data_IF_399001106326
#
_entry.id   IF_399001106326
#
_cell.length_a   1.000
_cell.length_b   1.000
_cell.length_c   1.000
_cell.angle_alpha   90.00
_cell.angle_beta   90.00
_cell.angle_gamma   90.00
#
_symmetry.space_group_name_H-M   'P 1'
#
loop_
_entity.id
_entity.type
_entity.pdbx_description
1 polymer ?
#
# COMPACT_ATOMS: atom_id res chain seq x y z
N UNK A 1 33.66 18.05 -4.79
CA UNK A 1 33.27 17.15 -3.86
C UNK A 1 31.44 17.09 -3.40
N UNK A 2 31.33 16.17 -3.56
CA UNK A 2 29.72 15.77 -3.01
C UNK A 2 29.63 15.40 -1.37
N UNK A 3 30.77 15.21 -0.70
CA UNK A 3 30.49 14.88 0.54
C UNK A 3 30.05 16.24 1.68
N UNK A 4 30.22 17.57 0.93
CA UNK A 4 29.62 18.90 1.77
C UNK A 4 28.04 18.53 1.90
N UNK A 5 27.77 18.06 0.62
CA UNK A 5 26.48 18.48 0.05
C UNK A 5 25.68 17.64 1.12
N UNK A 6 25.62 16.64 1.49
CA UNK A 6 24.81 16.05 2.41
C UNK A 6 24.85 15.70 3.94
N UNK A 7 26.04 16.98 4.31
CA UNK A 7 25.28 17.21 6.01
C UNK A 7 24.02 16.68 6.38
N UNK A 8 23.70 15.76 6.99
CA UNK A 8 22.96 15.73 7.96
C UNK A 8 22.88 15.87 8.90
N UNK A 9 22.20 16.73 10.01
CA UNK A 9 22.49 16.91 11.54
C UNK A 9 21.26 15.29 12.36
N UNK A 10 22.17 14.95 13.12
CA UNK A 10 20.95 13.56 13.96
C UNK A 10 20.58 14.45 15.22
N UNK A 11 19.14 13.86 15.28
CA UNK A 11 18.79 14.66 16.99
C UNK A 11 18.14 13.23 17.31
N UNK A 12 18.64 13.14 19.08
CA UNK A 12 18.29 12.28 19.64
C UNK A 12 16.89 12.56 20.12
N UNK A 13 15.24 11.61 20.07
CA UNK A 13 14.24 12.41 20.89
C UNK A 13 14.56 11.24 21.62
N UNK A 14 13.76 12.08 23.00
CA UNK A 14 14.28 11.69 24.42
C UNK A 14 13.08 11.60 25.26
N UNK A 15 12.55 10.66 25.90
CA UNK A 15 11.38 10.67 26.39
C UNK A 15 11.00 11.18 28.03
N UNK A 16 10.35 11.29 28.59
CA UNK A 16 10.11 12.11 29.92
C UNK A 16 11.14 11.21 30.76
N UNK A 17 11.13 10.06 30.54
CA UNK A 17 12.52 9.21 31.88
C UNK A 17 13.93 8.78 31.11
N UNK A 18 13.88 10.01 30.15
CA UNK A 18 15.20 10.31 29.29
C UNK A 18 15.78 8.80 28.50
N UNK A 19 15.06 8.29 28.26
CA UNK A 19 15.08 7.38 27.18
C UNK A 19 15.26 7.87 26.00
N UNK A 20 16.17 7.21 25.07
CA UNK A 20 16.21 7.33 23.08
C UNK A 20 14.56 6.51 23.08
N UNK A 21 13.12 7.20 22.41
CA UNK A 21 12.34 6.77 21.73
C UNK A 21 12.67 7.08 20.06
N UNK A 22 13.55 8.03 19.50
CA UNK A 22 14.15 7.78 18.17
C UNK A 22 15.08 8.90 17.56
N UNK A 23 15.48 8.82 16.59
CA UNK A 23 16.25 9.43 16.14
C UNK A 23 15.92 10.28 14.72
N UNK A 24 15.75 11.33 14.45
CA UNK A 24 15.89 12.55 13.58
C UNK A 24 16.98 12.65 12.76
N UNK A 25 17.04 12.58 11.57
CA UNK A 25 18.21 13.38 10.58
C UNK A 25 17.14 14.31 9.59
N UNK A 26 17.87 15.89 9.64
CA UNK A 26 17.52 16.35 8.89
C UNK A 26 18.43 17.44 8.41
N UNK A 27 18.26 17.83 6.94
CA UNK A 27 19.33 18.50 6.21
C UNK A 27 19.20 19.88 6.67
N UNK A 28 20.33 20.43 5.67
CA UNK A 28 20.51 22.34 6.08
C UNK A 28 19.26 22.81 6.20
N UNK A 29 18.23 22.69 5.53
CA UNK A 29 17.01 23.45 5.21
C UNK A 29 16.12 23.17 6.82
N UNK A 30 16.83 21.91 7.26
CA UNK A 30 16.00 21.67 8.37
C UNK A 30 14.68 20.34 7.65
N UNK A 31 14.77 20.13 6.99
CA UNK A 31 13.74 18.97 6.34
C UNK A 31 14.43 17.83 6.47
N UNK A 32 13.43 16.96 7.75
CA UNK A 32 13.36 15.83 7.90
C UNK A 32 13.81 14.44 6.45
N UNK A 33 14.65 14.14 6.78
CA UNK A 33 15.57 13.30 5.58
C UNK A 33 14.97 11.96 6.18
N UNK A 34 15.37 11.24 7.70
CA UNK A 34 15.12 10.33 7.85
C UNK A 34 14.25 10.28 9.73
N UNK A 35 13.89 9.32 9.95
CA UNK A 35 13.01 8.82 11.20
C UNK A 35 13.03 7.62 11.56
N UNK A 36 13.44 7.41 12.80
CA UNK A 36 12.93 6.21 13.10
C UNK A 36 12.66 6.45 14.66
N UNK A 37 11.77 5.43 14.79
CA UNK A 37 11.05 6.05 16.18
C UNK A 37 9.88 4.65 16.42
N UNK A 38 9.55 4.33 17.66
CA UNK A 38 8.79 3.01 18.15
C UNK A 38 7.47 4.03 17.00
N UNK A 39 6.87 2.21 16.55
CA UNK A 39 5.12 2.18 15.61
C UNK A 39 5.48 3.52 14.90
N UNK A 40 6.15 3.53 13.96
CA UNK A 40 6.38 4.85 13.29
C UNK A 40 6.44 3.91 11.56
N UNK A 41 5.21 4.44 10.61
CA UNK A 41 5.80 3.82 9.23
C UNK A 41 5.43 5.21 8.12
N UNK A 42 6.46 6.16 8.17
CA UNK A 42 5.94 7.60 7.74
C UNK A 42 7.15 7.74 6.43
N UNK A 43 6.66 7.98 5.56
CA UNK A 43 7.83 8.47 3.86
C UNK A 43 7.92 10.18 4.39
N UNK A 44 7.19 10.27 5.02
CA UNK A 44 6.98 12.28 5.29
C UNK A 44 6.46 12.77 4.06
N UNK A 45 6.75 13.75 3.58
CA UNK A 45 5.47 14.72 2.54
C UNK A 45 5.03 13.96 1.89
N UNK A 46 6.12 12.80 0.72
CA UNK A 46 5.52 11.71 -0.02
C UNK A 46 4.69 10.26 0.26
N UNK A 47 4.41 10.49 1.51
CA UNK A 47 3.85 8.88 2.05
C UNK A 47 2.57 8.58 1.60
N UNK A 48 1.40 9.74 1.21
CA UNK A 48 0.27 9.47 0.61
C UNK A 48 0.35 9.23 -0.73
N UNK A 49 0.94 10.32 -1.67
CA UNK A 49 1.66 10.28 -2.86
C UNK A 49 2.01 9.03 -3.07
N UNK A 50 2.76 8.33 -2.59
CA UNK A 50 3.47 6.73 -2.96
C UNK A 50 2.66 5.89 -2.66
N UNK A 51 1.86 5.84 -2.36
CA UNK A 51 0.86 4.62 -2.04
C UNK A 51 -0.41 4.89 -2.60
N UNK A 52 -1.55 6.28 -2.73
CA UNK A 52 -2.47 6.75 -3.05
C UNK A 52 -2.11 6.68 -4.83
N UNK A 53 -1.49 7.71 -5.30
CA UNK A 53 -1.15 8.10 -7.06
C UNK A 53 0.30 7.02 -7.49
N UNK A 54 1.38 7.25 -6.96
CA UNK A 54 2.22 6.11 -7.13
C UNK A 54 1.55 4.31 -6.96
N UNK A 55 0.51 4.07 -6.52
CA UNK A 55 -0.25 3.04 -5.96
C UNK A 55 0.96 1.99 -5.72
N UNK A 56 2.18 2.22 -4.32
CA UNK A 56 2.71 1.67 -4.10
C UNK A 56 4.22 1.25 -5.12
N UNK A 57 4.10 0.72 -6.34
CA UNK A 57 4.85 0.68 -7.33
C UNK A 57 6.18 -0.09 -7.12
N UNK A 58 6.95 0.81 -6.11
CA UNK A 58 8.25 0.29 -6.35
C UNK A 58 8.53 -0.92 -4.82
N UNK A 59 7.03 -0.84 -4.28
CA UNK A 59 7.66 -1.89 -3.34
C UNK A 59 6.93 -3.17 -3.22
N UNK A 60 5.84 -3.39 -4.59
CA UNK A 60 4.94 -4.10 -4.99
C UNK A 60 5.33 -5.56 -5.37
N UNK A 61 6.81 -5.79 -5.45
CA UNK A 61 7.46 -6.81 -5.94
C UNK A 61 7.82 -7.51 -4.78
N UNK A 62 7.27 -6.87 -3.32
CA UNK A 62 7.24 -7.47 -1.71
C UNK A 62 6.03 -7.81 -1.34
N UNK A 63 5.06 -7.02 -2.56
CA UNK A 63 3.62 -6.86 -2.36
C UNK A 63 2.78 -8.65 -2.83
N UNK A 64 3.95 -9.66 -2.92
CA UNK A 64 3.74 -10.99 -3.35
C UNK A 64 3.46 -11.82 -2.03
N UNK A 65 1.97 -12.10 -1.38
CA UNK A 65 1.88 -13.51 -0.74
C UNK A 65 2.36 -14.26 -1.26
N UNK A 66 3.17 -15.83 -0.51
CA UNK A 66 4.22 -16.40 -0.89
C UNK A 66 2.94 -17.44 -1.60
N UNK A 67 2.06 -16.98 -2.71
CA UNK A 67 1.02 -18.31 -3.63
C UNK A 67 1.53 -19.19 -4.16
N UNK A 68 3.40 -18.80 -4.77
CA UNK A 68 3.86 -19.45 -5.88
C UNK A 68 4.53 -20.85 -4.45
N UNK A 69 4.21 -20.62 -3.47
CA UNK A 69 5.26 -21.01 -2.37
C UNK A 69 4.58 -21.85 -1.49
N UNK A 70 3.64 -21.31 -1.17
CA UNK A 70 2.20 -21.32 0.36
C UNK A 70 1.33 -22.33 -0.51
N UNK A 71 0.56 -22.18 -1.95
CA UNK A 71 -0.24 -22.75 -2.47
C UNK A 71 0.23 -23.40 -3.36
N UNK A 72 1.34 -23.29 -4.04
CA UNK A 72 2.05 -24.65 -4.64
C UNK A 72 1.30 -24.40 -6.39
N UNK A 73 1.56 -22.67 -6.72
CA UNK A 73 0.48 -22.62 -7.75
C UNK A 73 -1.07 -23.09 -7.95
N UNK A 74 -1.60 -23.39 -7.18
CA UNK A 74 -2.46 -23.87 -7.51
C UNK A 74 -3.97 -23.12 -7.37
N UNK A 75 -3.43 -21.78 -6.54
CA UNK A 75 -4.03 -20.66 -6.67
C UNK A 75 -3.95 -19.37 -7.37
N UNK A 76 -4.79 -18.97 -8.24
CA UNK A 76 -4.74 -17.81 -9.15
C UNK A 76 -5.33 -16.61 -8.99
N UNK A 77 -4.32 -15.48 -8.60
CA UNK A 77 -4.93 -13.82 -8.92
C UNK A 77 -5.06 -13.20 -10.13
N UNK A 78 -6.04 -11.98 -9.85
CA UNK A 78 -5.80 -11.31 -11.41
C UNK A 78 -5.07 -10.21 -10.76
N UNK A 79 -4.40 -9.37 -12.05
CA UNK A 79 -3.14 -7.93 -11.60
C UNK A 79 -3.53 -7.56 -10.85
N UNK A 80 -3.19 -7.02 -9.33
CA UNK A 80 -3.45 -5.71 -8.44
C UNK A 80 -2.90 -4.59 -9.54
N UNK A 81 -4.16 -3.82 -9.90
CA UNK A 81 -3.49 -2.50 -10.35
C UNK A 81 -4.29 -1.39 -9.45
N UNK A 82 -4.65 -2.07 -8.27
CA UNK A 82 -5.11 -0.83 -7.26
C UNK A 82 -4.43 -0.35 -6.25
N UNK A 83 -4.65 0.51 -5.68
CA UNK A 83 -3.53 1.18 -4.28
C UNK A 83 -3.71 0.55 -2.92
N UNK A 84 -2.83 -0.11 -1.91
CA UNK A 84 -3.01 -0.62 -0.82
C UNK A 84 -4.71 -0.72 -0.21
N UNK A 85 -5.34 -1.74 0.23
CA UNK A 85 -6.77 -1.58 0.88
C UNK A 85 -6.72 -1.36 1.99
N UNK A 86 -5.64 -1.54 2.70
CA UNK A 86 -5.46 -0.30 3.67
C UNK A 86 -3.89 0.01 4.21
N UNK A 87 -3.80 0.46 5.73
CA UNK A 87 -4.48 1.01 6.59
C UNK A 87 -5.22 2.61 6.64
N UNK A 88 -6.29 2.87 6.32
CA UNK A 88 -6.82 4.36 6.24
C UNK A 88 -6.92 4.73 7.52
N UNK A 89 -6.97 5.75 7.19
CA UNK A 89 -7.30 7.17 8.49
C UNK A 89 -8.07 7.98 7.96
N UNK A 90 -8.47 9.02 9.18
CA UNK A 90 -9.51 10.32 8.87
C UNK A 90 -8.23 11.44 9.07
N UNK A 91 -7.45 12.07 8.32
CA UNK A 91 -6.95 13.52 8.71
C UNK A 91 -8.01 14.16 9.15
N UNK A 92 -7.72 14.76 10.16
CA UNK A 92 -8.42 15.58 11.20
C UNK A 92 -8.63 17.03 10.32
N UNK A 93 -7.55 17.67 10.09
CA UNK A 93 -7.68 19.17 9.73
C UNK A 93 -8.15 19.10 8.14
N UNK A 94 -8.15 18.35 7.10
CA UNK A 94 -8.85 18.43 5.51
C UNK A 94 -10.20 17.05 5.57
N UNK A 95 -10.12 16.42 6.48
CA UNK A 95 -11.30 15.14 6.73
C UNK A 95 -11.43 14.50 5.41
N UNK A 96 -10.27 14.38 4.87
CA UNK A 96 -9.84 13.28 3.99
C UNK A 96 -9.44 12.11 4.44
N UNK A 97 -9.63 10.77 3.59
CA UNK A 97 -9.13 9.61 4.20
C UNK A 97 -7.55 9.89 3.83
N UNK A 98 -6.61 9.70 4.60
CA UNK A 98 -5.03 9.73 4.46
C UNK A 98 -4.49 7.90 4.90
N UNK A 99 -3.39 7.30 4.31
CA UNK A 99 -2.66 6.09 4.64
C UNK A 99 -2.43 6.58 6.52
N UNK A 100 -2.48 5.85 6.96
CA UNK A 100 -1.92 5.59 8.41
C UNK A 100 -0.28 5.67 8.70
N UNK A 101 0.44 6.75 9.60
CA UNK A 101 1.35 6.51 9.44
C UNK A 101 2.34 6.06 10.63
N UNK A 102 1.45 5.12 10.94
CA UNK A 102 2.34 4.12 11.96
C UNK A 102 2.21 2.54 11.47
N UNK A 103 1.77 2.43 10.46
CA UNK A 103 1.39 1.19 9.81
C UNK A 103 2.10 0.87 8.62
N UNK A 104 2.51 0.15 8.10
CA UNK A 104 2.61 -0.40 6.68
C UNK A 104 1.51 -0.25 5.62
N UNK A 105 1.07 0.73 4.67
CA UNK A 105 -0.06 0.46 3.91
C UNK A 105 0.05 -1.10 3.06
N UNK A 106 -0.81 -1.73 3.27
CA UNK A 106 -0.78 -2.80 2.45
C UNK A 106 -1.77 -3.28 1.70
N UNK A 107 -1.77 -4.70 0.78
CA UNK A 107 -2.95 -5.63 -0.23
C UNK A 107 -3.11 -6.21 0.91
N UNK A 108 -3.58 -6.38 2.19
CA UNK A 108 -3.80 -7.71 2.50
C UNK A 108 -5.41 -8.79 2.34
N UNK A 109 -6.32 -7.51 1.54
CA UNK A 109 -7.45 -7.72 1.18
C UNK A 109 -7.25 -8.44 -0.60
N UNK A 110 -7.20 -9.64 -0.64
CA UNK A 110 -7.29 -10.74 -1.77
C UNK A 110 -8.37 -11.32 -1.79
N UNK A 111 -8.69 -11.22 -3.84
CA UNK A 111 -9.75 -12.60 -4.14
C UNK A 111 -8.57 -13.78 -4.63
N UNK A 112 -8.35 -14.84 -4.06
CA UNK A 112 -7.80 -15.93 -5.05
C UNK A 112 -8.54 -16.68 -5.26
N UNK A 113 -8.64 -17.28 -6.46
CA UNK A 113 -9.14 -18.11 -7.58
C UNK A 113 -8.42 -19.45 -7.80
N UNK A 114 -9.17 -20.68 -8.19
CA UNK A 114 -8.21 -21.94 -9.17
C UNK A 114 -8.47 -21.88 -10.62
N UNK A 115 -7.55 -22.66 -11.44
CA UNK A 115 -7.58 -22.63 -12.80
C UNK A 115 -9.05 -23.19 -13.29
N UNK A 116 -10.41 -23.56 -12.46
CA UNK A 116 -11.18 -23.85 -13.44
C UNK A 116 -12.22 -22.63 -13.48
N UNK A 117 -12.20 -21.67 -12.26
CA UNK A 117 -12.66 -20.10 -12.37
C UNK A 117 -11.90 -19.56 -13.41
N UNK A 118 -10.56 -19.71 -13.29
CA UNK A 118 -10.29 -19.11 -14.35
C UNK A 118 -10.23 -18.79 -15.75
N UNK A 119 -10.73 -20.14 -16.32
CA UNK A 119 -10.95 -20.92 -17.23
C UNK A 119 -12.54 -20.45 -17.80
N UNK A 120 -13.72 -20.11 -16.69
CA UNK A 120 -14.79 -19.54 -17.27
C UNK A 120 -14.38 -17.60 -17.24
N UNK A 121 -13.83 -17.44 -16.86
CA UNK A 121 -13.79 -15.96 -16.86
C UNK A 121 -13.54 -15.54 -18.42
N UNK A 122 -14.38 -14.36 -18.98
CA UNK A 122 -14.81 -13.90 -20.18
C UNK A 122 -13.01 -12.92 -19.85
N UNK A 123 -11.99 -12.73 -20.68
CA UNK A 123 -11.60 -11.96 -20.98
C UNK A 123 -11.26 -10.62 -22.63
N UNK A 124 -12.75 -10.70 -22.80
CA UNK A 124 -13.12 -9.95 -24.09
C UNK A 124 -11.98 -8.68 -24.03
N UNK A 125 -11.10 -9.07 -25.68
CA UNK A 125 -10.01 -8.30 -25.35
C UNK A 125 -10.12 -6.47 -25.81
N UNK A 126 -11.52 -6.61 -26.22
CA UNK A 126 -11.92 -4.82 -26.73
C UNK A 126 -12.91 -4.21 -25.40
N UNK A 127 -13.13 -4.58 -24.75
CA UNK A 127 -14.11 -3.55 -23.44
C UNK A 127 -13.42 -4.44 -22.35
N UNK A 128 -12.95 -2.92 -21.63
CA UNK A 128 -12.74 -2.95 -20.33
C UNK A 128 -14.01 -3.50 -19.29
N UNK A 129 -15.55 -4.66 -19.96
CA UNK A 129 -16.51 -4.71 -18.94
C UNK A 129 -16.24 -6.45 -18.15
N UNK A 130 -15.51 -7.17 -19.18
CA UNK A 130 -15.43 -8.65 -18.35
C UNK A 130 -15.14 -8.90 -17.42
N UNK A 131 -14.06 -8.23 -16.56
CA UNK A 131 -13.67 -8.46 -15.34
C UNK A 131 -12.96 -7.08 -14.90
N UNK A 132 -13.20 -7.22 -13.11
CA UNK A 132 -12.79 -5.88 -12.60
C UNK A 132 -12.08 -6.81 -11.50
N UNK A 133 -10.96 -5.97 -11.05
CA UNK A 133 -10.44 -6.49 -9.57
C UNK A 133 -9.93 -4.99 -8.80
N UNK A 134 -10.55 -4.96 -7.62
CA UNK A 134 -10.22 -3.09 -7.73
C UNK A 134 -10.71 -3.60 -6.25
N UNK A 135 -10.97 -2.25 -5.43
CA UNK A 135 -11.09 -1.64 -4.03
C UNK A 135 -12.48 -0.80 -4.39
N UNK A 136 -13.84 -1.80 -3.91
CA UNK A 136 -14.84 -0.87 -3.41
C UNK A 136 -14.23 0.35 -2.76
N UNK A 137 -15.36 1.36 -3.34
CA UNK A 137 -15.18 2.70 -2.45
C UNK A 137 -13.70 3.20 -2.72
N UNK A 138 -13.13 3.37 -4.16
CA UNK A 138 -11.58 3.81 -3.83
C UNK A 138 -11.59 5.31 -3.71
N UNK A 139 -12.62 6.18 -4.06
CA UNK A 139 -12.79 7.31 -3.22
C UNK A 139 -12.81 7.72 -1.82
N UNK A 140 -13.75 7.00 -1.08
CA UNK A 140 -14.44 7.65 -0.13
C UNK A 140 -13.67 6.06 0.90
N UNK A 141 -14.16 7.01 2.68
CA UNK A 141 -13.39 6.66 3.28
C UNK A 141 -14.69 5.74 4.15
N UNK A 142 -15.00 4.44 4.34
CA UNK A 142 -15.28 3.44 4.38
C UNK A 142 -14.91 2.88 5.79
N UNK A 143 -13.77 2.81 5.96
CA UNK A 143 -13.02 2.58 7.53
C UNK A 143 -11.42 2.27 7.24
N UNK A 144 -11.05 1.75 8.14
CA UNK A 144 -9.34 1.59 7.97
C UNK A 144 -9.23 0.87 7.13
N UNK A 145 -10.18 -0.38 6.70
CA UNK A 145 -10.02 -1.54 5.30
C UNK A 145 -11.02 -1.10 4.60
N UNK A 146 -10.44 -0.33 3.20
CA UNK A 146 -11.27 -0.44 2.10
C UNK A 146 -11.30 -1.93 1.25
N UNK A 147 -12.66 -2.62 0.99
CA UNK A 147 -13.08 -4.01 0.79
C UNK A 147 -12.43 -3.97 -1.00
N UNK A 148 -12.26 -5.53 -1.37
CA UNK A 148 -11.83 -5.47 -2.25
C UNK A 148 -12.76 -6.62 -3.17
N UNK A 149 -12.99 -6.05 -4.37
CA UNK A 149 -13.74 -7.21 -5.21
C UNK A 149 -13.28 -7.62 -6.38
N UNK A 150 -13.63 -8.67 -6.40
CA UNK A 150 -13.42 -9.48 -8.05
C UNK A 150 -15.07 -9.38 -8.85
N UNK A 151 -15.00 -9.04 -9.92
CA UNK A 151 -16.52 -8.61 -10.57
C UNK A 151 -16.28 -9.53 -12.09
N UNK A 152 -16.38 -10.44 -12.55
CA UNK A 152 -16.50 -11.51 -13.66
C UNK A 152 -17.50 -12.12 -13.95
N UNK A 153 -17.75 -11.31 -15.86
CA UNK A 153 -18.87 -12.42 -16.47
C UNK A 153 -17.94 -13.51 -16.87
N UNK A 154 -18.62 -14.85 -16.20
CA UNK A 154 -18.54 -16.59 -16.88
C UNK A 154 -19.26 -17.06 -18.33
N UNK A 155 -18.36 -17.85 -19.06
CA UNK A 155 -19.27 -18.41 -19.82
C UNK A 155 -19.30 -20.14 -19.39
N UNK A 156 -21.22 -20.14 -18.75
CA UNK A 156 -20.78 -21.25 -18.75
C UNK A 156 -21.73 -22.04 -20.05
N UNK A 157 -20.62 -23.35 -19.93
CA UNK A 157 -20.84 -24.22 -21.08
C UNK A 157 -21.91 -24.91 -21.10
N UNK A 158 -22.77 -25.00 -21.67
CA UNK A 158 -24.21 -25.92 -21.82
C UNK A 158 -23.65 -27.59 -21.97
#
# INVERSE_FOLDING_TARGET
DFAHTQRATSYAKTGEDGTIEGIEQRDREGRKLVTVESQRFDLHTIHDWFFRLGRGQMVKKYNGELAQVVFGGKLLEESVFFRPSRHYAIDEHSNKDVFMRNLCPAWADRVLYNHRASDLFRHDSFCASGLYYGLVADTEYVGQHKPVALHASICLKN
#
